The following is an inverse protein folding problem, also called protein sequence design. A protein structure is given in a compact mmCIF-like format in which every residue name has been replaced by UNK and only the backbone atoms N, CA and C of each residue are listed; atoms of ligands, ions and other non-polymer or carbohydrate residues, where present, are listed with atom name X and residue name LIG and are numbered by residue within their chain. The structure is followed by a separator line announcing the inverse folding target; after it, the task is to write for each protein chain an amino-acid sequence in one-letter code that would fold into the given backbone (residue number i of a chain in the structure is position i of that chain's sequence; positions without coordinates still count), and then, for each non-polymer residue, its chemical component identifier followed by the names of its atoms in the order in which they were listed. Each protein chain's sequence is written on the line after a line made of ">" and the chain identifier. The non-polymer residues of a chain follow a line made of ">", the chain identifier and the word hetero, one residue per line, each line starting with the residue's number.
data_IF_656467068973
#
_entry.id   IF_656467068973
#
_cell.length_a   1.000
_cell.length_b   1.000
_cell.length_c   1.000
_cell.angle_alpha   90.00
_cell.angle_beta   90.00
_cell.angle_gamma   90.00
#
_symmetry.space_group_name_H-M   'P 1'
#
loop_
_entity.id
_entity.type
_entity.pdbx_description
1 polymer ?
#
# COMPACT_ATOMS: atom_id res chain seq x y z
N UNK A 1 20.89 11.08 14.79
CA UNK A 1 20.29 11.12 13.67
C UNK A 1 19.32 11.47 13.15
N UNK A 2 17.53 11.03 13.49
CA UNK A 2 16.64 11.20 13.46
C UNK A 2 16.22 13.16 13.58
N UNK A 3 16.74 13.54 14.71
CA UNK A 3 16.46 14.92 15.02
C UNK A 3 17.24 15.65 14.22
N UNK A 4 18.35 15.53 13.33
CA UNK A 4 19.62 15.97 12.51
C UNK A 4 18.43 16.20 10.93
N UNK A 5 17.65 14.76 11.12
CA UNK A 5 17.01 14.65 9.38
C UNK A 5 16.12 15.43 9.35
N UNK A 6 15.45 15.62 10.27
CA UNK A 6 14.38 16.90 10.70
C UNK A 6 14.52 17.99 9.75
N UNK A 7 15.38 18.76 9.77
CA UNK A 7 16.13 20.03 8.89
C UNK A 7 17.13 20.06 8.01
N UNK A 8 17.23 18.49 7.81
CA UNK A 8 18.67 18.55 6.58
C UNK A 8 18.59 18.66 5.33
N UNK A 9 18.81 18.82 4.17
CA UNK A 9 18.75 19.45 2.88
C UNK A 9 18.09 18.17 2.44
N UNK A 10 18.62 16.79 2.68
CA UNK A 10 18.40 15.64 2.47
C UNK A 10 17.47 14.57 3.38
N UNK A 11 16.15 14.67 2.73
CA UNK A 11 15.12 14.43 4.43
C UNK A 11 14.86 13.03 3.70
N UNK A 12 14.69 12.57 5.27
CA UNK A 12 13.88 10.89 4.77
C UNK A 12 12.55 11.33 5.06
N UNK A 13 11.91 11.03 3.94
CA UNK A 13 9.90 11.23 3.86
C UNK A 13 9.39 10.23 4.10
N UNK A 14 9.44 8.90 4.27
CA UNK A 14 9.26 7.56 4.33
C UNK A 14 10.29 7.19 4.12
N UNK A 15 10.28 5.71 5.12
CA UNK A 15 11.00 4.49 5.58
C UNK A 15 10.10 3.56 5.22
N UNK A 16 10.36 2.08 4.64
CA UNK A 16 9.71 0.94 4.44
C UNK A 16 11.03 0.61 4.86
N UNK A 17 10.13 -1.60 5.88
CA UNK A 17 10.59 -2.38 5.89
C UNK A 17 9.73 -3.25 5.47
N UNK A 18 10.76 -4.45 4.77
CA UNK A 18 10.12 -5.66 3.94
C UNK A 18 10.36 -6.66 5.66
N UNK A 19 9.09 -7.42 5.59
CA UNK A 19 9.66 -8.44 6.67
C UNK A 19 8.46 -9.48 6.22
N UNK A 20 8.58 -10.75 7.19
CA UNK A 20 8.13 -11.77 6.96
C UNK A 20 6.71 -11.66 8.13
N UNK A 21 5.14 -12.23 7.82
CA UNK A 21 4.21 -11.78 8.89
C UNK A 21 5.07 -12.05 10.48
N UNK A 22 5.36 -13.13 10.49
CA UNK A 22 5.81 -13.38 11.95
C UNK A 22 6.78 -13.03 12.37
N UNK A 23 8.05 -11.95 11.84
CA UNK A 23 8.41 -10.99 12.33
C UNK A 23 7.27 -9.62 12.42
N UNK A 24 6.80 -9.30 12.72
CA UNK A 24 5.52 -8.11 12.04
C UNK A 24 4.85 -7.95 13.75
N UNK A 25 5.57 -8.41 14.73
CA UNK A 25 4.48 -8.49 16.17
C UNK A 25 4.82 -7.20 17.04
N UNK A 26 4.39 -6.93 17.92
CA UNK A 26 4.61 -5.51 19.11
C UNK A 26 5.84 -4.81 19.13
N UNK A 27 6.70 -6.12 19.64
CA UNK A 27 8.01 -5.76 19.69
C UNK A 27 9.25 -5.50 18.53
N UNK A 28 8.46 -5.79 17.40
CA UNK A 28 9.36 -5.71 15.92
C UNK A 28 8.77 -4.55 15.26
N UNK A 29 7.42 -4.29 15.62
CA UNK A 29 6.68 -2.74 15.41
C UNK A 29 7.86 -1.93 15.95
N UNK A 30 7.68 -1.81 17.54
CA UNK A 30 8.48 -0.69 18.20
C UNK A 30 9.33 -0.49 17.88
N UNK A 31 10.39 -1.12 17.80
CA UNK A 31 11.76 -1.31 16.77
C UNK A 31 11.71 -0.33 15.43
N UNK A 32 10.71 -0.80 14.30
CA UNK A 32 10.37 -0.17 13.08
C UNK A 32 9.95 1.18 13.22
N UNK A 33 9.09 1.38 14.41
CA UNK A 33 8.67 3.08 14.76
C UNK A 33 9.75 3.84 15.27
N UNK A 34 10.68 3.04 16.39
CA UNK A 34 12.23 3.45 16.52
C UNK A 34 13.29 4.22 15.23
N UNK A 35 12.93 3.57 14.58
CA UNK A 35 13.70 3.99 13.32
C UNK A 35 12.81 4.75 12.28
N UNK A 36 11.75 5.21 12.38
CA UNK A 36 11.09 5.94 12.09
C UNK A 36 10.49 5.23 10.27
N UNK A 37 10.04 4.00 10.61
CA UNK A 37 9.62 3.52 9.89
C UNK A 37 7.92 3.82 9.42
N UNK A 38 7.23 4.16 8.15
CA UNK A 38 5.91 4.59 8.04
C UNK A 38 5.55 3.79 7.17
N UNK A 39 5.87 2.53 7.01
CA UNK A 39 5.51 1.54 6.04
C UNK A 39 5.64 0.22 6.44
N UNK A 40 5.63 -0.82 6.72
CA UNK A 40 5.86 -2.38 6.42
C UNK A 40 5.11 -2.97 5.55
N UNK A 41 6.30 -3.56 4.65
CA UNK A 41 5.65 -4.33 3.25
C UNK A 41 5.41 -6.25 4.11
N UNK A 42 4.81 -6.63 4.09
CA UNK A 42 4.64 -8.44 4.45
C UNK A 42 4.67 -9.48 3.47
N UNK A 43 5.63 -10.28 3.55
CA UNK A 43 6.11 -11.26 2.67
C UNK A 43 4.67 -12.01 2.48
N UNK A 44 3.24 -11.94 2.19
CA UNK A 44 2.50 -12.80 2.39
C UNK A 44 2.37 -13.88 1.23
N UNK A 45 2.61 -13.69 0.22
CA UNK A 45 2.68 -14.56 -0.88
C UNK A 45 1.49 -15.44 -1.67
N UNK A 46 0.75 -15.98 -0.55
CA UNK A 46 -0.48 -16.56 -0.90
C UNK A 46 -1.29 -16.69 0.39
N UNK A 47 -2.25 -16.87 0.29
CA UNK A 47 -3.59 -17.07 1.08
C UNK A 47 -4.01 -18.54 1.23
N UNK A 48 -3.55 -18.82 0.58
CA UNK A 48 -3.35 -20.86 0.76
C UNK A 48 -2.46 -21.44 1.76
N UNK A 49 -2.46 -22.06 3.37
CA UNK A 49 -1.76 -22.20 3.75
C UNK A 49 -1.41 -23.54 3.19
N UNK A 50 -1.84 -25.19 2.63
CA UNK A 50 -1.19 -26.05 1.95
C UNK A 50 -0.42 -24.98 0.70
N UNK A 51 -0.73 -24.27 0.04
CA UNK A 51 0.94 -23.67 -1.22
C UNK A 51 1.74 -23.22 0.05
N UNK A 52 1.45 -22.55 1.19
CA UNK A 52 2.51 -21.69 2.10
C UNK A 52 3.40 -22.80 2.14
N UNK A 53 2.74 -24.05 3.09
CA UNK A 53 3.92 -25.12 3.38
C UNK A 53 4.52 -25.67 2.22
N UNK A 54 3.89 -26.37 0.86
CA UNK A 54 4.59 -26.32 -0.16
C UNK A 54 5.76 -26.05 -0.46
N UNK A 55 5.53 -24.61 -0.64
CA UNK A 55 6.78 -23.73 -0.88
C UNK A 55 7.69 -23.67 0.62
N UNK A 56 7.29 -24.22 1.61
CA UNK A 56 8.06 -24.19 2.76
C UNK A 56 8.09 -23.23 3.49
N UNK A 57 6.99 -22.24 3.37
CA UNK A 57 7.54 -21.17 4.36
C UNK A 57 6.73 -21.51 5.56
N UNK A 58 7.72 -20.47 6.59
CA UNK A 58 7.57 -20.41 7.96
C UNK A 58 6.41 -19.79 8.44
N UNK A 59 5.61 -19.34 7.94
CA UNK A 59 4.72 -18.84 8.33
C UNK A 59 3.14 -19.15 7.37
N UNK A 60 1.89 -18.80 8.15
CA UNK A 60 0.71 -19.05 7.79
C UNK A 60 -0.05 -18.07 7.81
N UNK A 61 -1.44 -18.28 6.96
CA UNK A 61 -2.35 -16.88 7.21
C UNK A 61 -2.68 -16.04 8.50
N UNK A 62 -2.45 -17.20 9.09
CA UNK A 62 -3.38 -16.34 10.72
C UNK A 62 -1.98 -15.62 11.21
N UNK A 63 -0.80 -15.56 10.81
CA UNK A 63 0.56 -15.30 11.28
C UNK A 63 0.34 -13.37 9.85
N UNK A 64 -0.21 -13.42 9.19
CA UNK A 64 -0.63 -12.58 8.41
C UNK A 64 -1.83 -11.80 8.89
N UNK A 65 -2.97 -12.68 9.14
CA UNK A 65 -3.98 -11.54 9.94
C UNK A 65 -3.34 -10.69 11.28
N UNK A 66 -3.00 -11.54 12.29
CA UNK A 66 -1.91 -11.00 13.17
C UNK A 66 -1.23 -9.58 12.25
N UNK A 67 -0.58 -9.42 12.18
CA UNK A 67 0.72 -8.98 11.69
C UNK A 67 0.03 -7.62 11.11
N UNK A 68 -1.12 -7.87 9.86
CA UNK A 68 -1.85 -6.80 9.71
C UNK A 68 -2.76 -5.94 10.41
N UNK A 69 -3.43 -6.47 11.55
CA UNK A 69 -4.04 -5.62 12.66
C UNK A 69 -2.67 -4.92 12.96
N UNK A 70 -2.09 -5.88 13.93
CA UNK A 70 -0.87 -4.59 14.44
C UNK A 70 0.06 -3.33 13.92
N UNK A 71 -0.06 -3.98 12.59
CA UNK A 71 0.68 -2.95 12.17
C UNK A 71 -0.49 -1.96 12.14
N UNK A 72 -1.56 -1.53 11.88
CA UNK A 72 -2.78 -0.89 10.99
C UNK A 72 -2.87 0.03 12.43
N UNK A 73 -3.03 -0.51 13.08
CA UNK A 73 -3.33 -0.15 14.59
C UNK A 73 -2.10 0.79 15.49
N UNK A 74 -0.86 -0.25 14.97
CA UNK A 74 0.07 1.29 15.62
C UNK A 74 0.38 2.14 14.51
N UNK A 75 -0.92 1.98 13.53
CA UNK A 75 -1.10 3.59 12.08
C UNK A 75 0.05 3.37 11.11
N UNK A 76 1.11 2.01 11.13
CA UNK A 76 1.57 2.33 10.03
C UNK A 76 0.98 2.05 7.98
N UNK A 77 1.16 1.95 7.32
CA UNK A 77 0.94 1.46 6.08
C UNK A 77 1.86 -0.34 5.98
N UNK A 78 0.36 -0.62 5.05
CA UNK A 78 1.09 -1.93 5.32
C UNK A 78 0.61 -2.20 3.56
N UNK A 79 1.66 -2.58 3.18
CA UNK A 79 1.76 -3.57 1.73
C UNK A 79 2.14 -4.90 1.91
N UNK A 80 1.28 -5.66 0.43
CA UNK A 80 1.41 -7.16 1.00
C UNK A 80 2.49 -7.29 -0.41
N UNK A 81 3.51 -8.41 -0.09
CA UNK A 81 4.03 -8.73 -1.42
C UNK A 81 3.22 -10.05 -1.45
N UNK A 82 2.73 -10.17 -2.75
CA UNK A 82 1.44 -11.82 -3.36
C UNK A 82 2.13 -12.20 -4.55
N UNK A 83 2.72 -13.31 -4.75
CA UNK A 83 2.97 -14.38 -5.49
C UNK A 83 2.46 -15.22 -6.60
N UNK A 84 1.61 -15.13 -7.66
CA UNK A 84 0.57 -15.68 -8.29
C UNK A 84 1.63 -16.96 -9.09
N UNK A 85 1.18 -18.11 -9.47
CA UNK A 85 1.68 -18.93 -9.98
C UNK A 85 2.92 -19.86 -9.15
N UNK A 86 2.55 -19.57 -7.38
CA UNK A 86 3.84 -20.54 -7.07
C UNK A 86 3.53 -21.88 -6.76
N UNK A 87 4.26 -23.51 -6.77
CA UNK A 87 3.55 -24.58 -6.95
C UNK A 87 2.13 -25.06 -6.33
N UNK A 88 1.74 -25.69 -6.86
CA UNK A 88 0.26 -26.39 -5.93
C UNK A 88 -1.03 -25.09 -6.38
N UNK A 89 -0.32 -23.95 -7.18
CA UNK A 89 -1.60 -23.11 -7.49
C UNK A 89 -2.03 -23.29 -8.54
N UNK A 90 -3.10 -22.80 -8.75
CA UNK A 90 -3.91 -22.63 -10.39
C UNK A 90 -4.43 -20.85 -10.37
N UNK A 91 -4.43 -20.79 -11.97
CA UNK A 91 -4.61 -19.27 -12.68
C UNK A 91 -6.40 -19.00 -11.50
N UNK A 92 -7.03 -19.71 -11.21
CA UNK A 92 -8.41 -19.99 -10.95
C UNK A 92 -8.23 -19.44 -8.75
N UNK A 93 -7.08 -20.42 -8.82
CA UNK A 93 -6.77 -20.00 -7.34
C UNK A 93 -5.76 -18.68 -6.74
N UNK A 94 -5.60 -18.08 -7.84
CA UNK A 94 -4.77 -17.09 -8.00
C UNK A 94 -5.25 -15.86 -7.87
N UNK A 95 -6.56 -15.76 -8.71
CA UNK A 95 -7.67 -14.50 -9.29
C UNK A 95 -8.37 -14.38 -7.97
N UNK A 96 -8.55 -15.59 -7.30
CA UNK A 96 -9.59 -15.89 -6.14
C UNK A 96 -8.90 -15.41 -4.73
N UNK A 97 -7.44 -15.67 -4.86
CA UNK A 97 -6.82 -15.06 -3.86
C UNK A 97 -6.54 -13.06 -3.60
N UNK A 98 -6.57 -12.56 -4.89
CA UNK A 98 -7.13 -11.41 -4.95
C UNK A 98 -8.22 -10.86 -4.85
N UNK A 99 -9.16 -11.39 -4.56
CA UNK A 99 -10.65 -11.57 -4.70
C UNK A 99 -10.94 -11.24 -3.24
N UNK A 100 -10.05 -12.19 -2.33
CA UNK A 100 -9.98 -12.54 -0.82
C UNK A 100 -9.58 -11.29 -0.30
N UNK A 101 -8.45 -10.69 -0.51
CA UNK A 101 -7.73 -9.65 -0.29
C UNK A 101 -8.70 -8.45 0.10
N UNK A 102 -9.66 -8.31 -0.77
CA UNK A 102 -9.81 -7.13 -0.50
C UNK A 102 -11.68 -7.30 0.10
N UNK A 103 -12.34 -8.29 -0.44
CA UNK A 103 -13.55 -8.91 0.73
C UNK A 103 -13.15 -9.55 2.59
N UNK A 104 -12.19 -9.79 2.02
CA UNK A 104 -11.49 -9.97 4.02
C UNK A 104 -11.31 -9.03 4.37
N UNK A 105 -12.10 -8.47 5.67
CA UNK A 105 -11.87 -7.21 6.27
C UNK A 105 -10.43 -7.27 7.41
N UNK A 106 -10.00 -8.43 7.18
CA UNK A 106 -8.66 -8.81 8.25
C UNK A 106 -6.97 -8.20 7.40
N UNK A 107 -7.43 -8.39 6.06
CA UNK A 107 -6.77 -8.33 5.19
C UNK A 107 -6.22 -6.91 4.76
N UNK A 108 -7.33 -6.69 3.82
CA UNK A 108 -7.26 -5.34 3.03
C UNK A 108 -5.81 -4.14 2.60
N UNK A 109 -5.46 -4.90 2.48
CA UNK A 109 -3.71 -3.89 2.39
C UNK A 109 -3.74 -2.58 2.06
N UNK A 110 -3.33 -1.98 2.10
CA UNK A 110 -3.00 -0.86 1.39
C UNK A 110 -2.02 -0.35 0.09
N UNK A 111 -1.78 -1.14 0.33
CA UNK A 111 -0.39 -1.56 -1.49
C UNK A 111 -0.17 -3.02 -1.24
N UNK A 112 0.46 -3.38 -2.73
CA UNK A 112 0.93 -4.62 -3.49
C UNK A 112 1.67 -4.73 -4.31
N UNK A 113 2.62 -5.38 -4.04
CA UNK A 113 3.62 -5.65 -4.87
C UNK A 113 3.37 -7.08 -5.27
N UNK A 114 2.94 -7.04 -6.40
CA UNK A 114 2.49 -8.53 -7.36
C UNK A 114 3.58 -9.23 -7.96
N UNK A 115 4.08 -10.26 -7.66
CA UNK A 115 5.54 -10.51 -8.51
C UNK A 115 4.77 -12.18 -8.67
N UNK A 116 4.90 -12.29 -10.18
CA UNK A 116 4.58 -13.76 -10.37
C UNK A 116 5.73 -14.75 -10.24
N UNK A 117 5.49 -15.88 -9.89
CA UNK A 117 6.97 -16.69 -9.22
C UNK A 117 7.62 -16.62 -10.26
N UNK A 118 8.97 -17.21 -10.14
CA UNK A 118 10.34 -17.11 -11.22
C UNK A 118 10.97 -18.21 -10.68
N UNK A 119 11.49 -18.70 -11.63
CA UNK A 119 12.33 -20.38 -11.32
C UNK A 119 13.74 -19.28 -11.20
N UNK A 120 14.67 -19.59 -10.24
CA UNK A 120 16.26 -19.15 -9.79
C UNK A 120 17.30 -20.15 -9.82
N UNK A 121 18.23 -20.21 -10.49
CA UNK A 121 18.91 -20.97 -10.56
C UNK A 121 19.41 -21.56 -8.52
N UNK A 122 19.64 -22.47 -8.18
CA UNK A 122 19.77 -22.23 -7.05
C UNK A 122 18.92 -22.52 -6.08
N UNK A 123 17.96 -22.38 -6.62
CA UNK A 123 16.59 -22.78 -5.34
C UNK A 123 16.06 -23.93 -5.69
N UNK A 124 15.62 -24.18 -4.27
CA UNK A 124 14.21 -25.64 -4.90
C UNK A 124 13.35 -25.49 -5.83
N UNK A 125 12.76 -24.47 -6.22
CA UNK A 125 11.95 -24.40 -7.56
C UNK A 125 12.91 -24.85 -8.55
N UNK A 126 14.10 -24.57 -8.69
CA UNK A 126 14.73 -25.08 -10.01
C UNK A 126 14.64 -26.08 -10.35
N UNK A 127 15.17 -26.80 -9.01
CA UNK A 127 15.01 -28.68 -8.73
C UNK A 127 13.59 -29.08 -9.48
N UNK A 128 12.38 -28.50 -9.06
CA UNK A 128 11.11 -29.11 -9.26
C UNK A 128 10.80 -28.87 -10.53
N UNK A 129 11.51 -27.30 -11.16
CA UNK A 129 11.17 -27.47 -12.37
C UNK A 129 12.24 -28.30 -13.31
N UNK A 130 13.50 -28.78 -13.11
CA UNK A 130 14.17 -29.73 -14.01
C UNK A 130 13.74 -30.81 -14.06
N UNK A 131 12.96 -31.25 -12.19
CA UNK A 131 12.00 -32.70 -12.35
C UNK A 131 11.19 -32.75 -12.63
N UNK A 132 10.35 -31.59 -13.51
CA UNK A 132 8.78 -31.83 -14.28
C UNK A 132 8.13 -31.70 -13.56
N UNK A 133 8.21 -31.28 -12.35
CA UNK A 133 7.14 -31.27 -10.91
C UNK A 133 6.49 -29.85 -10.38
N UNK A 134 7.44 -28.85 -11.72
CA UNK A 134 6.79 -27.26 -11.74
C UNK A 134 6.78 -27.05 -12.88
N UNK A 135 5.53 -26.28 -13.00
CA UNK A 135 5.88 -25.15 -14.71
C UNK A 135 5.36 -23.74 -13.99
N UNK A 136 6.83 -22.67 -13.95
CA UNK A 136 6.34 -21.69 -13.83
C UNK A 136 5.04 -20.82 -14.62
N UNK A 137 4.64 -19.88 -14.52
CA UNK A 137 3.84 -18.79 -15.78
C UNK A 137 5.02 -18.18 -16.60
N UNK A 138 3.95 -18.06 -18.14
CA UNK A 138 4.49 -17.37 -18.69
C UNK A 138 3.91 -16.43 -18.60
N UNK A 139 4.88 -14.92 -19.42
CA UNK A 139 4.22 -13.87 -18.91
C UNK A 139 2.85 -13.87 -19.79
N UNK A 140 2.25 -14.30 -20.71
CA UNK A 140 1.23 -13.77 -21.01
C UNK A 140 0.01 -14.70 -19.80
N UNK A 141 0.02 -15.87 -19.30
CA UNK A 141 -0.72 -16.33 -18.01
C UNK A 141 -0.22 -15.72 -16.56
N UNK A 142 0.53 -15.29 -16.83
CA UNK A 142 0.75 -13.95 -15.52
C UNK A 142 -0.73 -12.75 -15.88
N UNK A 143 0.57 -11.98 -16.97
CA UNK A 143 -0.23 -10.99 -17.33
C UNK A 143 -1.94 -11.38 -17.64
N UNK A 144 -2.50 -11.98 -17.75
CA UNK A 144 -3.67 -13.06 -17.83
C UNK A 144 -4.69 -12.76 -16.89
N UNK A 145 -3.99 -13.49 -15.45
CA UNK A 145 -3.93 -13.57 -14.06
C UNK A 145 -4.06 -11.90 -13.19
N UNK A 146 -2.85 -10.89 -13.97
CA UNK A 146 -3.19 -9.86 -13.43
C UNK A 146 -3.99 -8.64 -13.93
N UNK A 147 -4.28 -9.06 -15.16
CA UNK A 147 -5.61 -8.52 -15.25
C UNK A 147 -6.82 -8.51 -14.77
N UNK A 148 -6.99 -10.31 -14.43
CA UNK A 148 -7.91 -10.19 -14.02
C UNK A 148 -8.41 -10.37 -12.34
N UNK A 149 -6.86 -10.30 -11.45
CA UNK A 149 -6.95 -9.38 -10.19
C UNK A 149 -7.37 -8.21 -9.99
N UNK A 150 -6.74 -7.54 -11.07
CA UNK A 150 -6.90 -6.21 -11.15
C UNK A 150 -8.62 -5.32 -11.03
N UNK A 151 -9.63 -6.31 -10.98
CA UNK A 151 -11.21 -6.14 -11.50
C UNK A 151 -10.81 -5.97 -9.85
N UNK A 152 -10.45 -6.50 -8.91
CA UNK A 152 -10.88 -6.71 -7.77
C UNK A 152 -10.48 -5.31 -6.75
N UNK A 153 -9.42 -4.67 -7.20
CA UNK A 153 -8.49 -4.04 -6.59
C UNK A 153 -9.16 -2.67 -6.56
N UNK A 154 -9.61 -1.98 -4.95
CA UNK A 154 -10.12 -1.10 -4.98
C UNK A 154 -9.42 0.34 -4.77
N UNK A 155 -10.06 1.63 -5.17
CA UNK A 155 -9.99 2.89 -5.36
C UNK A 155 -8.59 3.24 -4.32
N UNK A 156 -8.58 2.80 -2.92
CA UNK A 156 -8.04 3.47 -2.23
C UNK A 156 -6.87 2.07 -2.39
N UNK A 157 -6.41 1.09 -2.71
CA UNK A 157 -5.36 0.39 -2.81
C UNK A 157 -4.74 0.73 -3.96
N UNK A 158 -2.96 0.91 -3.95
CA UNK A 158 -1.56 0.91 -4.75
C UNK A 158 -0.88 -0.31 -5.20
N UNK A 159 -1.07 -0.28 -6.94
CA UNK A 159 -0.32 -1.66 -7.23
C UNK A 159 1.00 -0.62 -7.73
N UNK A 160 1.90 -1.04 -6.34
CA UNK A 160 3.24 -0.15 -6.69
C UNK A 160 4.28 -1.15 -7.82
N UNK A 161 4.09 -2.55 -7.37
CA UNK A 161 4.94 -3.04 -8.83
C UNK A 161 3.79 -4.31 -9.16
N UNK A 162 4.23 -4.93 -10.38
CA UNK A 162 3.75 -6.17 -11.39
C UNK A 162 4.54 -7.55 -11.68
N UNK A 163 6.02 -7.09 -11.38
CA UNK A 163 7.39 -7.73 -11.77
C UNK A 163 7.86 -7.08 -10.90
N UNK A 164 9.42 -8.09 -10.47
CA UNK A 164 10.55 -7.89 -10.46
C UNK A 164 11.70 -7.37 -11.11
N UNK A 165 12.65 -6.96 -10.57
CA UNK A 165 13.71 -6.39 -11.77
C UNK A 165 14.88 -7.35 -11.01
N UNK A 166 14.69 -8.25 -11.33
CA UNK A 166 15.59 -9.25 -11.40
C UNK A 166 15.90 -10.10 -13.02
N UNK A 167 17.33 -10.11 -12.87
CA UNK A 167 18.81 -9.81 -14.51
C UNK A 167 17.88 -10.84 -15.33
N UNK A 168 17.35 -11.27 -16.20
CA UNK A 168 17.52 -11.96 -17.38
C UNK A 168 18.50 -13.20 -17.06
N UNK A 169 19.52 -13.25 -16.47
CA UNK A 169 20.82 -14.32 -16.80
C UNK A 169 20.19 -15.32 -15.40
N UNK A 170 19.99 -14.53 -14.28
CA UNK A 170 19.72 -15.10 -13.22
C UNK A 170 18.13 -16.01 -13.58
N UNK A 171 17.45 -15.53 -14.15
CA UNK A 171 16.00 -16.27 -14.74
C UNK A 171 16.31 -17.30 -15.46
N UNK A 172 15.67 -18.93 -14.79
CA UNK A 172 15.47 -20.11 -15.34
C UNK A 172 14.89 -20.23 -16.32
N UNK A 173 13.24 -20.22 -15.54
CA UNK A 173 11.75 -20.21 -16.39
C UNK A 173 11.08 -19.08 -15.36
N UNK A 174 10.05 -18.94 -16.35
CA UNK A 174 8.96 -18.12 -15.55
C UNK A 174 8.79 -16.90 -16.50
N UNK A 175 8.41 -16.08 -16.31
CA UNK A 175 8.09 -14.46 -16.99
C UNK A 175 9.40 -13.96 -17.34
N UNK A 176 10.13 -13.89 -18.47
CA UNK A 176 10.68 -13.33 -19.52
C UNK A 176 10.92 -11.98 -19.64
N UNK A 177 9.96 -11.14 -19.39
CA UNK A 177 9.33 -10.22 -20.28
C UNK A 177 10.19 -8.50 -19.09
N UNK A 178 10.60 -7.43 -19.49
CA UNK A 178 10.63 -7.04 -18.49
C UNK A 178 9.44 -5.14 -18.59
N UNK A 179 8.63 -5.44 -19.42
CA UNK A 179 7.47 -4.79 -19.49
C UNK A 179 6.29 -5.49 -19.33
N UNK A 180 6.15 -6.47 -18.50
CA UNK A 180 4.73 -6.75 -17.67
C UNK A 180 3.91 -6.16 -17.59
N UNK A 181 3.88 -5.20 -17.20
CA UNK A 181 2.88 -4.18 -16.56
C UNK A 181 1.99 -3.29 -17.76
N UNK A 182 2.70 -3.61 -18.71
CA UNK A 182 1.99 -3.37 -20.78
C UNK A 182 1.75 -3.74 -21.22
N UNK A 183 2.10 -5.62 -20.54
CA UNK A 183 0.73 -6.26 -21.11
C UNK A 183 -0.05 -6.54 -20.36
N UNK A 184 -0.62 -6.45 -19.42
CA UNK A 184 -1.38 -6.49 -18.25
C UNK A 184 -2.72 -5.23 -18.60
N UNK A 185 -1.97 -4.07 -19.28
CA UNK A 185 -2.47 -2.64 -19.27
C UNK A 185 -3.26 -2.98 -20.42
N UNK A 186 -2.14 -3.68 -22.04
CA UNK A 186 -2.88 -4.23 -23.17
C UNK A 186 -4.33 -4.97 -22.74
N UNK A 187 -4.15 -6.00 -21.81
CA UNK A 187 -5.27 -6.91 -21.89
C UNK A 187 -6.32 -6.60 -21.15
N UNK A 188 -6.26 -5.43 -20.20
CA UNK A 188 -7.54 -4.80 -19.37
C UNK A 188 -8.18 -3.85 -20.85
N UNK A 189 -7.74 -3.18 -21.62
CA UNK A 189 -8.01 -2.78 -22.78
C UNK A 189 -8.53 -4.08 -23.57
N UNK A 190 -8.25 -4.90 -23.91
CA UNK A 190 -9.05 -5.90 -25.01
C UNK A 190 -10.21 -6.18 -24.22
N UNK A 191 -10.25 -6.19 -23.00
CA UNK A 191 -11.49 -6.72 -21.95
C UNK A 191 -12.67 -5.37 -21.64
N UNK A 192 -12.12 -4.33 -22.32
CA UNK A 192 -12.69 -2.98 -22.19
C UNK A 192 -13.23 -2.83 -20.67
N UNK A 193 -11.82 -2.71 -20.19
CA UNK A 193 -11.92 -2.69 -18.17
C UNK A 193 -10.94 -1.14 -18.02
N UNK A 194 -11.39 -0.64 -16.92
CA UNK A 194 -10.16 0.26 -16.49
C UNK A 194 -9.28 -0.25 -15.11
N UNK A 195 -8.85 -0.30 -14.32
CA UNK A 195 -8.18 -0.63 -13.06
C UNK A 195 -8.47 1.08 -12.30
N UNK A 196 -9.33 0.71 -11.67
CA UNK A 196 -9.37 1.73 -10.63
C UNK A 196 -8.19 1.95 -9.20
N UNK A 197 -7.45 1.36 -9.40
CA UNK A 197 -6.22 1.60 -8.20
C UNK A 197 -5.45 2.53 -8.14
N UNK A 198 -5.03 2.93 -7.11
CA UNK A 198 -4.35 4.43 -7.13
C UNK A 198 -3.52 4.90 -8.05
N UNK A 199 -2.09 3.96 -8.29
CA UNK A 199 -1.41 3.44 -9.23
C UNK A 199 -1.91 4.02 -10.91
N UNK A 200 -2.72 3.55 -11.21
CA UNK A 200 -3.73 3.66 -12.59
C UNK A 200 -4.70 5.40 -12.64
N UNK A 201 -4.57 5.72 -11.50
CA UNK A 201 -4.82 6.95 -10.84
C UNK A 201 -4.03 8.29 -11.12
N UNK A 202 -2.97 8.19 -10.48
CA UNK A 202 -2.01 8.81 -10.80
C UNK A 202 -2.00 10.07 -11.41
N UNK A 203 -1.82 11.13 -11.67
CA UNK A 203 -1.75 12.05 -12.45
C UNK A 203 -0.63 12.18 -13.70
N UNK A 204 0.32 11.96 -13.03
CA UNK A 204 1.82 12.13 -13.98
C UNK A 204 1.98 12.58 -15.01
N UNK A 205 2.14 12.89 -16.26
CA UNK A 205 2.13 13.92 -17.10
C UNK A 205 0.63 13.78 -18.04
N UNK A 206 -0.27 13.50 -17.17
CA UNK A 206 -2.10 13.61 -17.52
C UNK A 206 -1.80 15.21 -17.20
N UNK A 207 -3.17 15.64 -18.21
CA UNK A 207 -3.52 17.03 -18.07
C UNK A 207 -4.92 16.85 -16.93
N UNK A 208 -5.00 17.45 -15.90
CA UNK A 208 -5.79 17.05 -15.25
C UNK A 208 -6.78 18.62 -15.13
N UNK A 209 -8.15 18.46 -15.04
CA UNK A 209 -9.22 19.55 -14.96
C UNK A 209 -9.16 19.38 -13.90
N UNK A 210 -9.00 20.71 -13.37
CA UNK A 210 -9.05 21.56 -11.64
C UNK A 210 -10.83 21.65 -11.32
N UNK A 211 -11.96 22.26 -12.40
CA UNK A 211 -12.94 22.53 -12.24
C UNK A 211 -13.90 20.92 -11.93
N UNK A 212 -13.16 19.82 -12.14
CA UNK A 212 -13.64 18.54 -11.82
C UNK A 212 -13.33 18.16 -10.96
N UNK A 213 -12.44 18.86 -9.94
CA UNK A 213 -11.90 18.29 -8.80
C UNK A 213 -12.98 17.51 -7.55
N UNK A 214 -13.52 17.09 -7.03
CA UNK A 214 -13.88 17.03 -5.64
C UNK A 214 -12.95 16.15 -4.55
N UNK A 215 -13.74 16.44 -3.51
CA UNK A 215 -13.60 15.61 -2.03
C UNK A 215 -14.47 14.43 -2.26
N UNK A 216 -13.71 13.34 -2.53
CA UNK A 216 -14.28 11.97 -2.49
C UNK A 216 -13.95 10.86 -0.70
N UNK A 217 -14.91 10.38 -0.07
CA UNK A 217 -14.85 9.42 0.60
C UNK A 217 -15.31 7.95 0.63
N UNK A 218 -14.32 6.99 1.05
CA UNK A 218 -14.20 5.80 0.92
C UNK A 218 -14.14 4.80 2.16
N UNK A 219 -15.55 4.55 2.86
CA UNK A 219 -15.15 3.98 4.44
C UNK A 219 -15.15 2.87 4.35
N UNK A 220 -14.34 1.78 5.27
CA UNK A 220 -14.05 0.30 5.21
C UNK A 220 -13.84 -0.25 6.12
N UNK A 221 -14.28 -1.44 6.74
CA UNK A 221 -14.01 -1.85 7.69
C UNK A 221 -12.47 -2.70 7.47
N UNK A 222 -11.68 -2.67 8.65
CA UNK A 222 -10.18 -3.33 8.12
C UNK A 222 -9.67 -3.19 9.59
N UNK A 223 -9.24 -4.82 9.83
CA UNK A 223 -8.79 -4.99 11.28
C UNK A 223 -9.61 -5.12 12.06
N UNK A 224 -10.50 -4.80 12.79
CA UNK A 224 -11.29 -4.36 13.97
C UNK A 224 -11.48 -3.01 13.87
N UNK A 225 -10.88 -2.32 12.98
CA UNK A 225 -11.56 -0.45 13.08
C UNK A 225 -11.60 -0.06 11.47
N UNK A 226 -12.11 1.01 11.73
CA UNK A 226 -12.49 1.57 10.60
C UNK A 226 -11.99 2.61 9.48
N UNK A 227 -11.88 2.36 8.19
CA UNK A 227 -10.67 2.72 7.71
C UNK A 227 -11.66 3.75 6.80
N UNK A 228 -11.33 5.33 6.88
CA UNK A 228 -11.65 6.25 5.94
C UNK A 228 -10.39 6.71 5.14
N UNK A 229 -10.91 6.95 3.51
CA UNK A 229 -10.36 7.19 2.51
C UNK A 229 -10.90 8.32 2.05
N UNK A 230 -10.00 9.53 2.29
CA UNK A 230 -9.91 10.72 1.65
C UNK A 230 -9.33 10.89 0.48
N UNK A 231 -10.06 11.54 -1.00
CA UNK A 231 -9.10 12.11 -2.02
C UNK A 231 -9.92 13.30 -2.25
N UNK A 232 -8.75 13.95 -3.25
CA UNK A 232 -9.19 15.28 -4.05
C UNK A 232 -8.97 14.14 -5.67
N UNK A 233 -10.18 13.77 -6.40
CA UNK A 233 -10.03 12.95 -7.74
C UNK A 233 -10.19 13.96 -8.85
N UNK A 234 -9.78 14.21 -9.80
CA UNK A 234 -10.16 14.95 -10.98
C UNK A 234 -11.44 14.11 -11.51
N UNK A 235 -12.68 14.05 -11.20
CA UNK A 235 -13.88 13.05 -11.94
C UNK A 235 -14.06 12.94 -13.60
N UNK A 236 -13.58 13.97 -14.13
CA UNK A 236 -13.64 13.75 -15.57
C UNK A 236 -12.56 12.65 -16.06
N UNK A 237 -11.00 13.04 -15.42
CA UNK A 237 -10.23 12.32 -16.06
C UNK A 237 -10.02 11.20 -15.02
N UNK A 238 -10.61 11.19 -13.99
CA UNK A 238 -10.51 9.76 -12.94
C UNK A 238 -9.30 9.61 -12.75
N UNK A 239 -8.76 11.00 -12.00
CA UNK A 239 -7.01 10.88 -11.51
C UNK A 239 -7.36 11.57 -10.34
N UNK A 240 -6.13 10.88 -9.45
CA UNK A 240 -6.15 10.93 -7.75
C UNK A 240 -4.78 11.99 -7.86
N UNK A 241 -5.15 13.64 -7.02
CA UNK A 241 -4.29 14.70 -6.94
C UNK A 241 -3.81 14.20 -5.45
N UNK A 242 -4.33 14.15 -4.12
CA UNK A 242 -4.01 13.58 -3.12
C UNK A 242 -4.81 12.55 -2.50
N UNK A 243 -4.89 12.10 -1.55
CA UNK A 243 -5.62 11.30 -0.24
C UNK A 243 -4.99 11.04 1.21
N UNK A 244 -5.73 11.09 1.75
CA UNK A 244 -5.55 10.94 3.49
C UNK A 244 -6.45 9.32 4.02
N UNK A 245 -5.32 8.72 4.44
CA UNK A 245 -5.83 7.65 5.05
C UNK A 245 -6.21 7.72 6.67
N UNK A 246 -7.33 8.03 7.01
CA UNK A 246 -7.75 8.14 8.47
C UNK A 246 -8.19 6.51 8.75
N UNK A 247 -7.83 6.27 10.16
CA UNK A 247 -8.29 4.71 10.82
C UNK A 247 -8.67 5.31 11.99
N UNK A 248 -9.72 4.69 12.83
CA UNK A 248 -10.76 4.99 13.69
C UNK A 248 -10.36 3.39 14.32
N UNK A 249 -9.87 3.25 15.36
CA UNK A 249 -9.73 2.10 16.18
C UNK A 249 -9.47 2.10 17.73
N UNK A 250 -10.24 1.61 18.17
CA UNK A 250 -9.87 1.55 19.96
C UNK A 250 -8.80 0.19 20.24
N UNK A 251 -8.15 -0.21 20.06
CA UNK A 251 -7.47 -1.68 19.83
C UNK A 251 -5.79 -1.53 19.28
N UNK A 252 -5.44 -0.11 19.39
CA UNK A 252 -4.00 0.36 19.46
C UNK A 252 -3.11 -0.34 21.03
N UNK A 253 -2.05 -1.07 20.78
CA UNK A 253 -1.32 -1.67 21.54
C UNK A 253 -0.09 -0.44 22.11
N UNK A 254 0.25 0.65 20.86
CA UNK A 254 0.65 1.66 21.23
C UNK A 254 0.08 2.56 22.63
N UNK A 255 0.92 3.24 23.57
CA UNK A 255 0.46 4.31 24.45
C UNK A 255 0.03 5.64 24.02
N UNK A 256 0.58 5.99 22.55
CA UNK A 256 0.27 7.36 22.50
C UNK A 256 -0.63 7.68 21.55
N UNK A 257 -1.47 6.33 21.53
CA UNK A 257 -2.97 6.22 20.64
C UNK A 257 -3.73 5.78 21.56
N UNK A 258 -4.46 6.61 21.96
CA UNK A 258 -5.27 6.44 23.18
C UNK A 258 -6.87 5.81 22.32
N UNK A 259 -7.84 5.19 23.37
CA UNK A 259 -8.73 4.87 22.85
C UNK A 259 -10.56 6.10 22.07
N UNK A 260 -10.13 7.60 22.55
CA UNK A 260 -10.56 8.05 22.04
C UNK A 260 -9.90 9.07 20.86
N UNK A 261 -8.64 8.86 19.91
CA UNK A 261 -8.00 9.02 19.48
C UNK A 261 -8.23 8.32 18.07
N UNK A 262 -8.03 9.56 16.91
CA UNK A 262 -7.96 8.75 15.71
C UNK A 262 -6.73 9.07 15.29
N UNK A 263 -6.60 8.58 14.03
CA UNK A 263 -5.29 7.90 13.29
C UNK A 263 -5.32 8.17 11.91
N UNK A 264 -3.58 9.72 11.58
CA UNK A 264 -3.43 9.59 10.29
C UNK A 264 -2.30 8.21 10.01
N UNK A 265 -2.65 7.90 8.75
CA UNK A 265 -1.58 6.71 8.01
C UNK A 265 -0.92 7.30 7.56
N UNK A 266 -1.61 7.99 6.60
CA UNK A 266 -1.04 8.68 5.31
C UNK A 266 -1.75 9.86 4.91
N UNK A 267 -0.82 10.67 4.37
CA UNK A 267 -1.08 11.88 3.45
C UNK A 267 -0.09 12.33 2.55
N UNK A 268 -1.02 11.82 1.68
CA UNK A 268 -0.22 12.09 0.46
C UNK A 268 -0.53 12.95 -0.79
N UNK A 269 -0.11 13.85 -1.72
CA UNK A 269 -0.04 14.95 -2.28
C UNK A 269 0.62 14.78 -3.37
N UNK A 270 0.13 14.13 -4.71
CA UNK A 270 0.71 14.36 -6.41
C UNK A 270 0.93 16.04 -6.42
N UNK A 271 1.92 16.12 -6.93
CA UNK A 271 2.64 17.73 -7.88
C UNK A 271 1.99 17.07 -9.03
N UNK A 272 1.39 17.92 -9.27
CA UNK A 272 1.60 18.10 -10.95
C UNK A 272 2.94 17.85 -11.50
N UNK A 273 3.22 16.82 -12.49
CA UNK A 273 4.03 16.91 -13.22
C UNK A 273 4.21 18.55 -13.93
N UNK A 274 4.80 19.67 -13.50
CA UNK A 274 4.88 20.37 -14.48
C UNK A 274 5.20 20.22 -15.79
N UNK A 275 4.23 20.61 -16.49
CA UNK A 275 4.59 20.58 -18.24
C UNK A 275 5.80 21.91 -18.06
N UNK A 276 6.74 21.81 -18.89
CA UNK A 276 7.86 22.75 -18.78
C UNK A 276 7.48 23.69 -19.89
N UNK A 277 6.76 25.00 -19.11
CA UNK A 277 6.15 25.81 -19.30
C UNK A 277 4.95 26.21 -18.86
N UNK A 278 4.61 27.46 -17.79
CA UNK A 278 3.81 28.51 -17.71
C UNK A 278 3.32 28.16 -16.81
N UNK A 279 3.15 28.99 -15.14
CA UNK A 279 2.09 28.90 -14.36
C UNK A 279 1.28 28.12 -14.00
N UNK A 280 1.57 26.45 -13.83
CA UNK A 280 0.93 25.38 -13.15
C UNK A 280 1.06 25.23 -11.49
N UNK A 281 2.34 26.15 -11.38
CA UNK A 281 2.30 25.64 -9.46
C UNK A 281 1.22 25.86 -8.58
N UNK A 282 0.40 26.92 -9.09
CA UNK A 282 -0.22 27.58 -8.00
C UNK A 282 -1.74 26.59 -7.16
N UNK A 283 -2.36 25.51 -8.38
CA UNK A 283 -3.26 25.01 -7.53
C UNK A 283 -2.84 23.89 -6.44
N UNK A 284 -1.60 23.49 -6.39
CA UNK A 284 -1.80 22.24 -5.30
C UNK A 284 -1.64 23.10 -3.73
N UNK A 285 -1.31 24.09 -3.71
CA UNK A 285 -1.25 24.72 -2.63
C UNK A 285 -2.20 24.66 -1.80
N UNK A 286 -2.60 23.83 -1.18
CA UNK A 286 -3.41 23.41 0.12
C UNK A 286 -4.39 22.20 0.31
N UNK A 287 -4.21 21.28 -0.84
CA UNK A 287 -5.01 20.09 -0.89
C UNK A 287 -4.66 19.07 0.56
N UNK A 288 -3.04 19.22 0.92
CA UNK A 288 -2.85 18.52 2.14
C UNK A 288 -3.36 18.78 3.13
N UNK A 289 -3.64 20.06 3.33
CA UNK A 289 -4.00 20.95 4.69
C UNK A 289 -5.80 20.80 4.78
N UNK A 290 -6.45 20.80 3.14
CA UNK A 290 -7.94 20.00 3.27
C UNK A 290 -8.22 18.89 3.70
N UNK A 291 -7.21 18.38 3.17
CA UNK A 291 -7.71 16.69 3.79
C UNK A 291 -7.67 16.68 5.02
N UNK A 292 -6.40 16.83 5.41
CA UNK A 292 -6.12 17.20 7.23
C UNK A 292 -7.11 17.57 8.22
N UNK A 293 -7.46 18.66 7.55
CA UNK A 293 -8.99 19.33 7.89
C UNK A 293 -10.14 18.55 8.00
N UNK A 294 -10.27 18.28 6.77
CA UNK A 294 -11.93 17.15 6.95
C UNK A 294 -11.45 16.18 7.43
N UNK A 295 -9.89 15.27 7.69
CA UNK A 295 -9.51 14.53 9.15
C UNK A 295 -9.69 14.38 9.98
N UNK A 296 -9.68 16.12 10.47
CA UNK A 296 -9.89 16.17 11.77
C UNK A 296 -11.24 16.50 12.23
N UNK A 297 -12.04 17.37 11.14
CA UNK A 297 -13.42 17.30 11.28
C UNK A 297 -14.23 15.67 11.27
N UNK A 298 -14.05 15.13 10.49
CA UNK A 298 -14.48 13.62 10.65
C UNK A 298 -14.42 13.06 12.40
N UNK A 299 -12.73 12.80 12.50
CA UNK A 299 -12.96 12.77 13.73
C UNK A 299 -13.07 13.12 14.80
N UNK A 300 -13.44 14.78 14.79
CA UNK A 300 -14.85 15.47 15.95
C UNK A 300 -15.96 15.00 15.77
N UNK A 301 -16.07 15.20 14.70
CA UNK A 301 -17.76 15.22 14.66
C UNK A 301 -18.41 13.79 14.43
N UNK A 302 -18.09 13.15 13.75
CA UNK A 302 -18.51 12.03 13.62
C UNK A 302 -18.48 10.81 14.42
N UNK A 303 -17.02 10.75 14.95
CA UNK A 303 -16.75 9.86 15.97
C UNK A 303 -15.80 10.03 17.29
N UNK A 304 -16.45 11.74 17.72
CA UNK A 304 -15.93 12.25 18.93
C UNK A 304 -14.68 11.77 19.82
N UNK A 305 -13.62 11.66 18.75
CA UNK A 305 -12.30 11.67 19.24
C UNK A 305 -11.64 13.09 19.48
N UNK A 306 -11.24 12.79 20.51
CA UNK A 306 -10.33 14.40 21.29
C UNK A 306 -9.09 14.50 21.02
N UNK A 307 -8.55 13.51 20.20
CA UNK A 307 -6.97 13.69 19.34
C UNK A 307 -7.30 13.08 18.20
N UNK A 308 -6.05 13.70 17.43
CA UNK A 308 -5.48 13.15 16.07
C UNK A 308 -4.15 12.71 16.25
N UNK A 309 -3.95 11.61 15.96
CA UNK A 309 -2.65 11.16 15.75
C UNK A 309 -2.29 10.68 14.59
N UNK A 310 -0.60 11.17 14.30
CA UNK A 310 0.12 11.06 12.36
C UNK A 310 1.18 10.43 12.27
N UNK A 311 1.16 9.15 11.93
CA UNK A 311 2.25 8.66 11.62
C UNK A 311 3.09 9.59 10.08
N UNK A 312 4.28 9.81 10.84
CA UNK A 312 5.41 10.97 9.94
C UNK A 312 6.44 10.37 9.72
N UNK A 313 6.97 10.29 8.34
CA UNK A 313 8.77 10.55 7.96
C UNK A 313 8.94 11.02 8.67
N UNK A 314 10.50 11.36 9.36
CA UNK A 314 10.96 11.95 10.16
C UNK A 314 11.31 13.48 9.53
N UNK A 315 11.66 13.48 7.91
CA UNK A 315 11.81 14.51 6.91
C UNK A 315 10.64 15.48 7.03
N UNK A 316 9.26 14.95 7.36
CA UNK A 316 7.86 15.78 7.21
C UNK A 316 7.22 15.97 8.59
N UNK A 317 8.16 15.85 9.49
CA UNK A 317 7.48 16.39 11.02
C UNK A 317 7.59 17.61 11.06
N UNK A 318 8.39 18.65 10.44
CA UNK A 318 8.29 20.08 10.43
C UNK A 318 6.94 20.39 9.72
N UNK A 319 6.47 20.16 9.06
CA UNK A 319 5.38 20.46 7.64
C UNK A 319 4.01 20.38 9.25
N UNK A 320 3.90 19.51 9.81
CA UNK A 320 2.80 19.12 10.88
C UNK A 320 3.01 20.10 11.92
N UNK A 321 4.48 20.51 12.44
CA UNK A 321 4.37 21.42 13.51
C UNK A 321 3.60 22.63 12.77
N UNK A 322 3.83 23.32 11.74
CA UNK A 322 3.47 24.17 11.27
C UNK A 322 1.91 23.86 11.19
N UNK A 323 1.59 23.24 11.29
CA UNK A 323 -0.14 22.94 11.40
C UNK A 323 -0.69 22.70 12.82
N UNK A 324 0.30 22.98 13.48
CA UNK A 324 -0.12 23.28 15.39
C UNK A 324 -0.16 21.78 15.88
N UNK A 325 0.62 20.59 15.22
CA UNK A 325 0.63 19.26 15.62
C UNK A 325 2.05 19.52 16.53
N UNK A 326 2.38 18.36 17.51
CA UNK A 326 2.98 18.61 18.56
C UNK A 326 3.74 16.69 18.57
N UNK A 327 5.05 16.83 18.95
CA UNK A 327 5.42 15.60 19.00
C UNK A 327 5.37 14.90 19.93
N UNK A 328 5.02 13.35 19.58
CA UNK A 328 3.69 12.80 20.36
C UNK A 328 4.62 11.14 20.04
N UNK A 329 5.71 10.29 20.90
CA UNK A 329 6.40 9.45 21.08
C UNK A 329 6.64 9.58 19.33
N UNK A 330 6.55 8.39 18.60
CA UNK A 330 7.14 8.39 17.38
C UNK A 330 6.71 8.91 16.64
N UNK A 331 5.29 9.41 16.70
CA UNK A 331 4.16 10.44 15.91
C UNK A 331 4.15 11.64 15.82
N UNK A 332 3.33 12.21 15.32
CA UNK A 332 2.71 13.85 15.29
C UNK A 332 1.40 13.98 15.92
N UNK A 333 0.85 14.81 17.18
CA UNK A 333 -0.20 14.97 17.35
C UNK A 333 -1.10 16.43 17.32
N UNK A 334 -2.36 16.34 17.76
CA UNK A 334 -3.17 17.46 17.88
C UNK A 334 -4.46 17.44 18.22
N UNK A 335 -4.62 18.08 19.48
CA UNK A 335 -5.96 17.96 20.27
C UNK A 335 -7.18 18.45 19.34
N UNK A 336 -8.50 17.80 19.25
CA UNK A 336 -9.68 18.53 18.00
C UNK A 336 -10.31 19.60 18.70
#
# INVERSE_FOLDING_TARGET
>A
EKKRNESSRIRCVALCIETRPDYCYEKEIDEMLRYGVTRVEIGVQSLDNDILKAVKRGHGVEEVFKATKLARNALLKVGYHMMPGLPGSSAKKDIEMFRILFDDPRLRPDALKIYPTMVLKGTELYRMWQEGKYKPLSSEEAAEIISEAKKYIPKWCRVMRVQRDIPKQAISAGVDMTNLRQLVEKKLKEKGRKCKCIRCREPRNKRVNFESVKLNRIDYDASGGKEIFLSFDDMENDLILGFCRLRISKQSFRKEICKDCAGIRELHVYGAAAELGKEGKIQHKGMGKKLLAEAERIAKEEFNCKEIVIISGVGVKEYYYKLGYKPKGPYVSKRL
#
